data_IF_999457136461
#
_entry.id   IF_999457136461
#
_cell.length_a   1.000
_cell.length_b   1.000
_cell.length_c   1.000
_cell.angle_alpha   90.00
_cell.angle_beta   90.00
_cell.angle_gamma   90.00
#
_symmetry.space_group_name_H-M   'P 1'
#
loop_
_entity.id
_entity.type
_entity.pdbx_description
1 polymer ?
#
# COMPACT_ATOMS: atom_id res chain seq x y z
N UNK A 1 26.67 -14.69 -7.24
CA UNK A 1 27.31 -14.63 -6.27
C UNK A 1 26.36 -13.67 -5.22
N UNK A 2 25.75 -13.71 -4.01
CA UNK A 2 24.53 -12.83 -3.64
C UNK A 2 25.54 -11.65 -3.15
N UNK A 3 25.20 -10.43 -3.41
CA UNK A 3 25.84 -9.16 -2.77
C UNK A 3 26.30 -9.40 -1.31
N UNK A 4 27.39 -9.14 -0.87
CA UNK A 4 27.27 -9.03 0.71
C UNK A 4 26.51 -7.28 0.77
N UNK A 5 26.35 -7.21 2.01
CA UNK A 5 26.01 -6.04 2.49
C UNK A 5 26.81 -4.74 2.72
N UNK A 6 26.99 -3.56 2.11
CA UNK A 6 28.24 -2.90 2.44
C UNK A 6 28.57 -2.50 3.42
N UNK A 7 29.95 -2.55 4.01
CA UNK A 7 31.04 -2.19 4.91
C UNK A 7 30.70 -1.10 6.01
N UNK A 8 30.24 -0.29 4.95
CA UNK A 8 29.86 1.31 5.47
C UNK A 8 28.60 1.22 5.86
N UNK A 9 27.71 0.50 5.71
CA UNK A 9 26.51 0.06 6.25
C UNK A 9 26.61 -0.69 7.65
N UNK A 10 27.22 -1.47 7.46
CA UNK A 10 27.43 -2.45 8.66
C UNK A 10 28.27 -1.21 10.22
N UNK A 11 29.15 -0.55 9.51
CA UNK A 11 29.75 0.52 10.51
C UNK A 11 28.55 1.14 10.53
N UNK A 12 28.40 1.59 10.40
CA UNK A 12 26.81 2.82 10.25
C UNK A 12 25.52 2.36 11.44
N UNK A 13 25.37 1.01 11.28
CA UNK A 13 24.24 0.37 12.30
C UNK A 13 25.06 0.05 13.34
N UNK A 14 26.08 -0.23 13.74
CA UNK A 14 26.97 0.24 14.88
C UNK A 14 26.72 1.13 15.64
N UNK A 15 27.12 2.15 14.81
CA UNK A 15 26.91 3.79 15.44
C UNK A 15 25.71 4.05 16.05
N UNK A 16 24.51 3.56 15.40
CA UNK A 16 23.28 3.95 15.41
C UNK A 16 22.86 3.10 16.89
N UNK A 17 22.88 1.73 17.06
CA UNK A 17 22.22 0.90 17.69
C UNK A 17 23.08 0.18 18.38
N UNK A 18 23.28 -0.53 19.67
CA UNK A 18 23.57 -1.36 20.44
C UNK A 18 24.26 -2.59 19.36
N UNK A 19 25.99 -3.12 20.87
CA UNK A 19 26.32 -4.06 19.22
C UNK A 19 25.77 -5.10 18.78
N UNK A 20 24.50 -5.76 20.23
CA UNK A 20 23.67 -6.76 19.87
C UNK A 20 22.80 -7.18 18.64
N UNK A 21 22.32 -5.44 18.46
CA UNK A 21 21.23 -5.52 17.79
C UNK A 21 21.78 -5.02 16.56
N UNK A 22 22.52 -5.02 15.97
CA UNK A 22 23.42 -4.17 14.91
C UNK A 22 23.84 -5.41 14.53
N UNK A 23 24.31 -6.50 15.23
CA UNK A 23 25.03 -7.58 14.85
C UNK A 23 23.60 -7.95 14.05
N UNK A 24 22.85 -8.23 15.06
CA UNK A 24 21.43 -9.46 14.78
C UNK A 24 21.09 -9.16 13.36
N UNK A 25 20.69 -7.18 13.20
CA UNK A 25 20.32 -7.15 11.84
C UNK A 25 21.25 -7.30 10.72
N UNK A 26 22.25 -7.15 10.61
CA UNK A 26 23.25 -7.26 9.97
C UNK A 26 23.26 -9.28 9.13
N UNK A 27 23.43 -10.23 10.39
CA UNK A 27 23.10 -11.20 10.39
C UNK A 27 21.68 -11.52 9.49
N UNK A 28 20.47 -10.99 9.89
CA UNK A 28 19.61 -11.46 8.94
C UNK A 28 19.67 -10.94 8.25
N UNK A 29 19.78 -9.95 7.26
CA UNK A 29 19.76 -9.02 6.04
C UNK A 29 20.86 -10.22 5.36
N UNK A 30 21.98 -10.88 5.89
CA UNK A 30 22.63 -12.02 5.16
C UNK A 30 21.58 -13.29 5.08
N UNK A 31 21.46 -13.66 6.14
CA UNK A 31 21.42 -15.16 6.31
C UNK A 31 19.65 -15.72 6.27
N UNK A 32 19.15 -14.62 6.24
CA UNK A 32 17.46 -14.84 6.08
C UNK A 32 16.39 -14.74 4.83
N UNK A 33 15.92 -15.41 4.88
CA UNK A 33 14.58 -15.31 3.35
C UNK A 33 14.00 -14.08 3.88
N UNK A 34 13.40 -13.13 2.52
CA UNK A 34 12.18 -12.61 2.64
C UNK A 34 10.75 -13.07 3.19
N UNK A 35 10.28 -12.45 4.43
CA UNK A 35 8.94 -12.82 4.65
C UNK A 35 7.87 -12.98 3.85
N UNK A 36 6.85 -13.12 3.28
CA UNK A 36 6.03 -12.87 2.52
C UNK A 36 4.35 -12.74 2.89
N UNK A 37 3.68 -11.63 3.36
CA UNK A 37 2.69 -11.46 3.77
C UNK A 37 1.68 -10.74 3.12
N UNK A 38 0.32 -11.21 3.26
CA UNK A 38 -1.17 -10.45 2.58
C UNK A 38 -2.12 -9.75 3.67
N UNK A 39 -3.01 -9.00 3.53
CA UNK A 39 -3.87 -8.10 3.97
C UNK A 39 -4.79 -8.35 3.30
N UNK A 40 -6.22 -8.95 4.24
CA UNK A 40 -6.96 -8.82 3.00
C UNK A 40 -7.97 -7.73 3.30
N UNK A 41 -8.68 -7.40 2.14
CA UNK A 41 -9.56 -6.38 1.52
C UNK A 41 -11.36 -6.55 3.14
N UNK A 42 -11.07 -6.18 3.80
CA UNK A 42 -12.10 -6.50 4.52
C UNK A 42 -14.09 -6.08 4.33
N UNK A 43 -14.10 -5.40 3.51
CA UNK A 43 -15.33 -5.15 2.95
C UNK A 43 -15.39 -5.90 1.78
N UNK A 44 -14.21 -6.88 1.33
CA UNK A 44 -14.77 -8.28 0.21
C UNK A 44 -14.96 -9.48 0.95
N UNK A 45 -13.44 -9.83 1.72
CA UNK A 45 -13.48 -10.79 1.95
C UNK A 45 -12.71 -11.60 4.07
N UNK A 46 -13.21 -11.85 4.43
CA UNK A 46 -13.25 -12.09 5.77
C UNK A 46 -12.02 -13.04 6.18
N UNK A 47 -11.38 -12.75 7.25
CA UNK A 47 -10.22 -13.41 7.68
C UNK A 47 -10.95 -14.63 8.15
N UNK A 48 -12.38 -15.06 8.66
CA UNK A 48 -13.18 -16.65 8.64
C UNK A 48 -12.77 -17.37 7.37
N UNK A 49 -13.49 -16.88 6.12
CA UNK A 49 -13.39 -17.58 5.32
C UNK A 49 -12.28 -17.84 4.45
N UNK A 50 -11.10 -17.10 4.81
CA UNK A 50 -9.59 -17.16 4.38
C UNK A 50 -9.16 -18.69 5.37
N UNK A 51 -9.00 -18.37 6.35
CA UNK A 51 -8.76 -19.70 7.26
C UNK A 51 -9.62 -20.88 7.46
N UNK A 52 -10.55 -21.19 7.26
CA UNK A 52 -11.61 -22.22 6.40
C UNK A 52 -11.09 -22.83 5.20
N UNK A 53 -10.26 -21.93 4.39
CA UNK A 53 -9.33 -23.12 3.30
C UNK A 53 -8.02 -22.55 3.57
N UNK A 54 -7.70 -22.49 4.67
CA UNK A 54 -6.11 -22.29 4.62
C UNK A 54 -5.94 -21.94 6.52
N UNK A 55 -6.13 -22.98 6.91
CA UNK A 55 -6.11 -23.12 8.69
C UNK A 55 -4.44 -23.24 9.58
N UNK A 56 -3.25 -22.97 8.39
CA UNK A 56 -2.25 -22.83 8.83
C UNK A 56 -1.85 -21.37 8.89
N UNK A 57 -2.37 -20.99 7.94
CA UNK A 57 -1.84 -19.23 7.66
C UNK A 57 -1.95 -18.47 9.48
N UNK A 58 -0.74 -18.03 9.48
CA UNK A 58 -0.30 -16.98 10.32
C UNK A 58 -0.76 -15.67 11.27
N UNK A 59 -1.00 -15.09 11.62
CA UNK A 59 -1.69 -13.89 11.95
C UNK A 59 -0.80 -13.10 11.83
N UNK A 60 -0.69 -11.50 11.25
CA UNK A 60 0.01 -10.55 11.48
C UNK A 60 -0.70 -10.20 13.25
N UNK A 61 0.58 -9.80 14.03
CA UNK A 61 -0.60 -9.14 15.01
C UNK A 61 -1.18 -8.15 15.29
N UNK A 62 -0.48 -7.15 14.95
CA UNK A 62 -0.84 -5.55 15.13
C UNK A 62 -1.95 -5.73 13.46
N UNK A 63 -2.36 -6.29 12.59
CA UNK A 63 -3.37 -5.94 11.57
C UNK A 63 -3.94 -7.12 11.52
N UNK A 64 -5.02 -6.62 11.81
CA UNK A 64 -6.37 -7.77 11.53
C UNK A 64 -6.87 -7.89 10.24
N UNK A 65 -6.57 -9.61 9.85
CA UNK A 65 -7.49 -9.94 8.26
C UNK A 65 -5.59 -9.50 7.88
N UNK A 66 -4.98 -9.96 8.47
CA UNK A 66 -3.11 -10.24 7.89
C UNK A 66 -2.92 -11.35 8.17
N UNK A 67 -1.92 -11.70 7.17
CA UNK A 67 -1.46 -12.94 7.35
C UNK A 67 0.34 -13.39 6.49
N UNK A 68 0.70 -13.76 7.62
CA UNK A 68 1.88 -14.13 7.00
C UNK A 68 1.71 -15.89 5.93
N UNK A 69 2.72 -16.28 4.91
CA UNK A 69 2.32 -17.11 3.78
C UNK A 69 3.66 -17.98 4.44
N UNK A 70 3.67 -19.41 4.12
CA UNK A 70 4.92 -20.18 4.05
C UNK A 70 6.30 -19.96 3.09
N UNK A 71 5.61 -19.74 1.43
CA UNK A 71 6.00 -19.39 0.75
C UNK A 71 5.57 -18.67 -0.05
N UNK A 72 6.55 -18.16 -1.28
CA UNK A 72 5.97 -16.80 -2.09
C UNK A 72 5.29 -17.42 -3.22
N UNK A 73 3.56 -17.60 -3.21
CA UNK A 73 3.22 -18.05 -4.51
C UNK A 73 3.25 -17.11 -5.70
N UNK A 74 2.90 -17.86 -6.92
CA UNK A 74 2.63 -16.67 -7.96
C UNK A 74 1.02 -16.02 -8.53
N UNK A 75 1.29 -15.18 -7.20
CA UNK A 75 -0.13 -14.27 -7.40
C UNK A 75 -0.79 -13.95 -8.10
N UNK A 76 0.23 -13.56 -9.26
CA UNK A 76 -0.52 -12.70 -10.57
C UNK A 76 -1.27 -13.64 -10.84
N UNK A 77 -1.40 -14.63 -10.66
CA UNK A 77 -2.26 -16.03 -11.56
C UNK A 77 -3.50 -15.95 -10.09
N UNK A 78 -3.31 -15.69 -9.26
CA UNK A 78 -4.34 -15.49 -8.00
C UNK A 78 -6.00 -14.58 -8.85
N UNK A 79 -6.97 -14.79 -9.77
CA UNK A 79 -7.72 -14.04 -9.38
C UNK A 79 -8.31 -12.52 -8.72
N UNK A 80 -8.26 -13.59 -7.36
CA UNK A 80 -8.64 -12.63 -6.21
C UNK A 80 -7.84 -11.30 -6.09
N UNK A 81 -6.57 -11.73 -6.38
CA UNK A 81 -5.71 -10.38 -6.18
C UNK A 81 -6.27 -9.33 -7.10
N UNK A 82 -6.77 -9.75 -8.39
CA UNK A 82 -6.90 -8.86 -9.13
C UNK A 82 -8.30 -8.49 -9.07
N UNK A 83 -9.24 -8.82 -8.00
CA UNK A 83 -10.32 -8.42 -7.70
C UNK A 83 -10.19 -7.37 -6.53
N UNK A 84 -8.94 -7.42 -6.30
CA UNK A 84 -8.53 -6.29 -4.89
C UNK A 84 -9.32 -7.13 -3.72
N UNK A 85 -9.54 -8.26 -3.60
CA UNK A 85 -10.07 -9.00 -2.38
C UNK A 85 -8.84 -9.32 -0.89
N UNK A 86 -7.79 -8.73 -1.52
CA UNK A 86 -6.73 -9.01 -0.57
C UNK A 86 -5.21 -8.07 -1.33
N UNK A 87 -4.32 -7.65 -1.06
CA UNK A 87 -2.99 -6.89 -0.96
C UNK A 87 -1.96 -7.56 -0.80
N UNK A 88 -1.00 -7.69 -1.47
CA UNK A 88 0.29 -8.23 -1.28
C UNK A 88 1.16 -6.93 -0.31
N UNK A 89 1.18 -6.91 0.85
CA UNK A 89 2.24 -6.37 1.66
C UNK A 89 3.07 -6.57 3.04
N UNK A 90 3.95 -6.14 2.89
CA UNK A 90 5.09 -6.21 3.99
C UNK A 90 4.59 -5.94 5.30
N UNK A 91 4.38 -6.86 6.02
CA UNK A 91 3.93 -6.89 7.44
C UNK A 91 3.93 -6.00 8.37
N UNK A 92 5.26 -5.49 8.29
CA UNK A 92 5.75 -4.41 9.53
C UNK A 92 5.07 -3.06 9.26
N UNK A 93 5.25 -2.75 7.88
CA UNK A 93 4.29 -1.82 7.21
C UNK A 93 2.78 -1.32 7.82
N UNK A 94 2.16 -2.82 8.04
CA UNK A 94 0.84 -2.97 8.30
C UNK A 94 0.75 -2.54 9.55
N UNK A 95 1.91 -2.14 10.62
CA UNK A 95 1.65 -1.66 12.00
C UNK A 95 0.94 -0.33 12.04
N UNK A 96 0.64 0.31 10.72
CA UNK A 96 -0.17 1.84 10.36
C UNK A 96 -1.63 1.31 11.15
N UNK A 97 -1.72 0.00 10.98
CA UNK A 97 -3.28 -0.19 11.51
C UNK A 97 -3.10 -0.27 12.91
N UNK A 98 -2.33 -0.04 13.88
CA UNK A 98 -2.12 -0.31 14.87
C UNK A 98 -2.21 0.94 15.58
N UNK A 99 -1.18 1.77 15.10
CA UNK A 99 -1.33 3.11 15.31
C UNK A 99 -2.31 4.12 15.11
N UNK A 100 -3.13 3.87 14.20
CA UNK A 100 -4.38 4.47 13.23
C UNK A 100 -5.55 4.01 14.71
N UNK A 101 -5.65 2.56 14.83
CA UNK A 101 -6.60 2.33 16.07
C UNK A 101 -6.30 2.57 17.37
N UNK A 102 -4.91 3.47 17.10
CA UNK A 102 -4.56 4.32 19.28
C UNK A 102 -4.88 5.88 18.62
N UNK A 103 -4.69 6.48 17.82
CA UNK A 103 -4.24 7.57 17.68
C UNK A 103 -5.24 8.66 16.43
N UNK A 104 -6.18 7.68 16.22
CA UNK A 104 -7.26 8.18 15.21
C UNK A 104 -8.18 9.06 15.33
N UNK A 105 -8.42 10.07 14.78
CA UNK A 105 -9.33 10.69 15.42
C UNK A 105 -10.53 10.47 15.61
N UNK A 106 -11.67 10.09 16.72
CA UNK A 106 -12.96 9.93 16.86
C UNK A 106 -14.01 10.37 15.59
N UNK A 107 -13.75 11.25 15.76
CA UNK A 107 -14.84 12.53 14.85
C UNK A 107 -14.99 12.03 13.26
N UNK A 108 -15.95 12.27 12.78
CA UNK A 108 -16.44 11.75 11.20
C UNK A 108 -17.42 12.85 10.73
N UNK A 109 -16.98 12.71 9.01
CA UNK A 109 -16.14 12.03 8.70
C UNK A 109 -14.43 12.63 8.33
N UNK A 110 -13.39 11.96 8.45
CA UNK A 110 -11.96 12.30 8.25
C UNK A 110 -11.42 12.54 6.62
N UNK A 111 -10.47 13.70 6.44
CA UNK A 111 -9.83 13.97 5.25
C UNK A 111 -8.56 13.21 5.62
N UNK A 112 -7.98 12.44 4.68
CA UNK A 112 -6.87 11.74 4.78
C UNK A 112 -5.53 11.89 3.43
N UNK A 113 -4.70 11.92 3.76
CA UNK A 113 -3.55 11.90 2.38
C UNK A 113 -2.30 10.80 2.53
N UNK A 114 -2.35 10.46 1.92
CA UNK A 114 -1.50 9.91 1.29
C UNK A 114 -0.43 10.23 0.58
N UNK A 115 0.91 10.92 1.06
CA UNK A 115 1.46 11.77 -0.41
C UNK A 115 2.54 11.00 -0.98
N UNK A 116 2.91 10.11 -0.85
CA UNK A 116 3.74 9.11 -1.27
C UNK A 116 3.06 7.63 -2.01
N UNK A 117 2.14 7.59 -2.01
CA UNK A 117 1.53 6.79 -1.59
C UNK A 117 1.65 5.07 -2.88
N UNK A 118 2.37 5.08 -3.64
CA UNK A 118 2.85 4.18 -4.84
C UNK A 118 3.28 3.03 -3.91
N UNK A 119 3.45 1.45 -4.81
CA UNK A 119 2.21 1.36 -5.35
C UNK A 119 0.88 1.18 -4.83
N UNK A 120 0.56 1.60 -3.47
CA UNK A 120 -0.95 1.57 -2.98
C UNK A 120 -1.49 0.70 -1.68
N UNK A 121 -0.44 -0.24 -1.14
CA UNK A 121 -0.35 -0.77 -0.15
C UNK A 121 -0.94 0.33 1.25
N UNK A 122 -0.35 0.85 1.77
CA UNK A 122 -1.12 2.10 2.50
C UNK A 122 -1.98 2.76 2.24
N UNK A 123 -2.32 3.29 1.14
CA UNK A 123 -2.98 3.83 0.63
C UNK A 123 -4.54 2.95 0.96
N UNK A 124 -4.53 1.62 0.56
CA UNK A 124 -5.53 0.91 0.69
C UNK A 124 -5.44 0.41 2.29
N UNK A 125 -4.69 -0.10 3.06
CA UNK A 125 -5.17 0.34 4.43
C UNK A 125 -5.59 1.24 4.95
N UNK A 126 -5.50 2.47 4.66
CA UNK A 126 -6.23 3.84 5.26
C UNK A 126 -7.05 3.95 4.93
N UNK A 127 -7.68 3.62 3.55
CA UNK A 127 -9.31 2.85 2.60
C UNK A 127 -9.78 1.86 3.96
N UNK A 128 -9.27 1.12 3.95
CA UNK A 128 -10.21 0.06 4.72
C UNK A 128 -10.53 0.82 6.39
N UNK A 129 -9.86 1.37 7.09
CA UNK A 129 -9.64 1.64 8.18
C UNK A 129 -10.43 2.90 8.78
N UNK A 130 -10.28 4.06 8.11
CA UNK A 130 -11.05 5.18 7.62
C UNK A 130 -12.65 5.08 7.81
N UNK A 131 -13.43 5.61 8.79
CA UNK A 131 -14.59 5.80 8.91
C UNK A 131 -15.15 5.94 7.65
N UNK A 132 -16.56 5.73 7.80
CA UNK A 132 -18.05 6.22 6.57
C UNK A 132 -17.46 7.38 6.28
N UNK A 133 -18.24 7.58 5.25
CA UNK A 133 -17.86 9.36 4.36
C UNK A 133 -17.08 9.63 4.49
N UNK A 134 -16.10 9.49 4.82
CA UNK A 134 -13.81 9.67 4.86
C UNK A 134 -13.73 10.00 3.14
N UNK A 135 -12.38 10.90 3.52
CA UNK A 135 -12.06 11.12 1.80
C UNK A 135 -10.69 10.98 2.17
N UNK A 136 -9.99 9.70 1.19
CA UNK A 136 -8.73 9.88 0.94
C UNK A 136 -8.19 10.08 -0.47
N UNK A 137 -7.07 10.65 -0.40
CA UNK A 137 -6.30 11.24 -1.24
C UNK A 137 -5.54 10.50 -1.15
N UNK A 138 -4.90 9.62 -2.35
CA UNK A 138 -3.40 9.40 -2.87
C UNK A 138 -2.33 9.61 -3.89
N UNK A 139 -1.92 10.21 -3.34
CA UNK A 139 -0.70 10.87 -4.55
C UNK A 139 0.65 10.46 -4.50
N UNK A 140 0.74 10.23 -6.06
CA UNK A 140 2.41 10.21 -5.99
C UNK A 140 2.92 10.68 -7.49
N UNK A 141 4.14 11.36 -7.62
CA UNK A 141 4.35 12.58 -8.30
C UNK A 141 5.00 11.84 -9.51
N UNK A 142 5.35 10.89 -9.18
CA UNK A 142 6.02 9.57 -10.84
C UNK A 142 4.95 9.52 -11.42
N UNK A 143 4.78 10.03 -12.36
CA UNK A 143 3.41 9.21 -13.65
C UNK A 143 3.19 7.97 -13.84
N UNK A 144 4.78 7.25 -14.07
CA UNK A 144 4.49 5.51 -14.21
C UNK A 144 3.67 4.58 -12.79
N UNK A 145 4.14 5.19 -11.31
CA UNK A 145 4.32 4.72 -10.43
C UNK A 145 3.05 5.56 -10.01
N UNK A 146 1.79 6.39 -10.28
CA UNK A 146 0.65 6.81 -10.27
C UNK A 146 -0.52 6.24 -10.78
N UNK A 147 0.49 5.60 -12.41
CA UNK A 147 -0.62 4.62 -13.17
C UNK A 147 -0.84 3.28 -12.25
N UNK A 148 -0.54 3.30 -11.92
CA UNK A 148 0.00 1.53 -10.79
C UNK A 148 -0.41 1.57 -9.54
N UNK A 149 -0.69 3.24 -8.59
CA UNK A 149 -1.34 3.13 -8.17
C UNK A 149 -3.13 3.34 -7.83
N UNK A 150 -3.50 3.99 -8.90
CA UNK A 150 -4.84 4.23 -9.70
C UNK A 150 -5.28 2.72 -10.39
N UNK A 151 -4.43 2.25 -10.54
CA UNK A 151 -5.27 0.47 -11.19
C UNK A 151 -5.52 -0.30 -9.46
N UNK A 152 -4.30 0.03 -9.01
CA UNK A 152 -4.39 -0.96 -7.26
C UNK A 152 -5.95 -0.09 -6.76
N UNK A 153 -6.11 0.96 -6.41
CA UNK A 153 -7.06 1.81 -5.59
C UNK A 153 -8.39 1.39 -6.73
N UNK A 154 -8.40 1.39 -7.73
CA UNK A 154 -9.06 1.04 -8.25
C UNK A 154 -10.11 -0.54 -8.41
N UNK A 155 -8.59 -1.45 -7.84
CA UNK A 155 -9.01 -2.73 -7.83
C UNK A 155 -9.52 -3.07 -6.44
N UNK A 156 -9.02 -2.23 -5.60
CA UNK A 156 -9.46 -2.45 -4.28
C UNK A 156 -10.98 -1.85 -3.99
N UNK A 157 -11.35 -0.74 -4.69
CA UNK A 157 -12.45 0.06 -4.47
C UNK A 157 -13.70 -0.62 -5.15
N UNK A 158 -13.32 -1.62 -6.31
CA UNK A 158 -14.54 -2.31 -7.63
C UNK A 158 -15.78 -3.11 -6.09
N UNK A 159 -16.50 -3.21 -6.53
CA UNK A 159 -17.95 -3.54 -5.56
C UNK A 159 -17.85 -3.22 -4.16
N UNK A 160 -16.94 -2.33 -3.15
CA UNK A 160 -17.65 -1.45 -2.45
C UNK A 160 -18.70 -1.08 -2.81
N UNK A 161 -19.67 -0.93 -0.84
CA UNK A 161 -20.63 -0.16 -0.61
C UNK A 161 -20.62 0.95 -1.12
N UNK A 162 -21.54 1.91 -1.17
CA UNK A 162 -21.65 3.38 -1.58
C UNK A 162 -21.04 3.97 -0.35
N UNK A 163 -21.29 3.56 0.96
CA UNK A 163 -20.62 4.04 1.82
C UNK A 163 -19.62 4.09 2.63
N UNK A 164 -18.94 3.43 1.85
CA UNK A 164 -17.01 3.16 1.80
C UNK A 164 -16.11 4.79 1.60
N UNK A 165 -15.22 4.87 2.48
CA UNK A 165 -14.52 5.64 2.58
C UNK A 165 -14.45 6.07 0.76
N UNK A 166 -14.65 7.68 0.45
CA UNK A 166 -13.93 7.79 -1.06
C UNK A 166 -12.61 8.00 -1.36
N UNK A 167 -11.96 7.59 -2.58
CA UNK A 167 -10.57 7.98 -2.68
C UNK A 167 -10.55 8.05 -4.12
N UNK A 168 -9.51 9.24 -3.93
CA UNK A 168 -9.05 9.82 -4.84
C UNK A 168 -7.69 9.84 -5.44
N UNK A 169 -7.14 9.25 -6.38
CA UNK A 169 -6.00 9.09 -6.61
C UNK A 169 -5.50 10.62 -7.73
N UNK A 170 -3.91 11.10 -7.26
CA UNK A 170 -3.67 12.36 -7.82
C UNK A 170 -2.29 11.96 -8.17
N UNK A 171 -1.30 12.82 -9.28
CA UNK A 171 -0.51 12.86 -9.71
C UNK A 171 0.18 14.66 -9.49
N UNK A 172 0.72 14.62 -8.27
CA UNK A 172 1.01 15.90 -7.83
C UNK A 172 2.60 16.46 -7.24
N UNK A 173 3.12 17.42 -7.14
CA UNK A 173 4.13 17.61 -6.02
C UNK A 173 3.74 18.07 -4.69
N UNK A 174 4.66 17.65 -3.72
CA UNK A 174 3.94 18.23 -2.48
C UNK A 174 3.57 19.71 -2.40
N UNK A 175 4.19 20.67 -3.02
CA UNK A 175 4.02 21.96 -3.31
C UNK A 175 2.84 22.39 -3.32
N UNK A 176 2.06 21.60 -4.11
CA UNK A 176 0.66 21.68 -4.91
C UNK A 176 -0.39 21.63 -3.84
N UNK A 177 -0.22 21.43 -2.90
CA UNK A 177 -1.57 20.58 -2.14
C UNK A 177 -1.91 21.88 -1.05
N UNK A 178 -1.51 23.20 -1.45
CA UNK A 178 -1.86 24.57 -0.92
C UNK A 178 -3.34 24.83 -0.70
N UNK A 179 -4.24 24.44 -1.19
CA UNK A 179 -5.27 24.44 -1.66
C UNK A 179 -6.26 23.35 -0.01
N UNK A 180 -5.23 22.54 0.14
CA UNK A 180 -5.83 21.68 1.47
C UNK A 180 -4.82 22.58 2.99
N UNK A 181 -4.37 23.47 3.03
CA UNK A 181 -3.71 24.41 3.98
C UNK A 181 -5.09 23.89 4.86
N UNK A 182 -4.40 23.43 6.10
CA UNK A 182 -4.73 23.17 7.38
C UNK A 182 -6.67 22.36 7.57
N UNK A 183 -6.26 21.36 6.26
CA UNK A 183 -7.69 20.48 6.38
C UNK A 183 -7.81 19.11 6.54
N UNK A 184 -6.13 18.43 6.32
CA UNK A 184 -6.13 17.36 6.59
C UNK A 184 -6.18 16.96 8.11
N UNK A 185 -6.88 16.01 8.40
CA UNK A 185 -6.66 15.27 9.72
C UNK A 185 -5.71 14.49 10.02
N UNK A 186 -5.33 13.69 9.12
CA UNK A 186 -4.32 12.24 8.61
C UNK A 186 -3.48 12.26 7.80
N UNK A 187 -2.33 12.93 7.43
CA UNK A 187 -1.57 13.21 6.59
C UNK A 187 -0.19 11.72 6.89
N UNK A 188 -0.28 10.40 5.74
CA UNK A 188 0.97 9.58 5.37
C UNK A 188 2.09 9.86 4.69
N UNK A 189 2.86 9.89 5.30
CA UNK A 189 4.38 10.20 4.53
C UNK A 189 5.16 8.78 4.36
N UNK A 190 4.83 8.26 3.66
CA UNK A 190 5.97 6.99 3.18
C UNK A 190 7.16 7.42 1.80
N UNK A 191 7.77 8.37 2.66
CA UNK A 191 8.89 9.42 1.97
C UNK A 191 9.98 8.17 1.61
N UNK A 192 10.34 8.76 -0.33
CA UNK A 192 11.21 8.22 -0.59
C UNK A 192 12.85 8.17 0.07
N UNK A 193 13.70 6.94 0.55
CA UNK A 193 14.64 6.84 1.11
C UNK A 193 15.64 5.95 0.78
N UNK A 194 16.91 6.04 1.08
CA UNK A 194 17.85 5.10 0.65
C UNK A 194 17.18 3.54 0.68
N UNK A 195 16.48 2.99 1.52
CA UNK A 195 16.05 1.52 0.83
C UNK A 195 16.44 0.61 1.03
N UNK A 196 17.42 0.56 2.88
CA UNK A 196 18.05 -0.58 3.64
C UNK A 196 16.67 -1.81 3.69
N UNK A 197 15.60 -1.67 3.47
CA UNK A 197 14.63 -2.58 4.20
C UNK A 197 14.60 -3.34 2.92
N UNK A 198 15.01 -3.25 1.67
CA UNK A 198 15.27 -3.54 0.26
C UNK A 198 16.09 -4.73 0.27
N UNK A 199 17.20 -4.69 1.24
CA UNK A 199 18.13 -5.35 1.13
C UNK A 199 18.47 -6.71 0.74
N UNK A 200 17.44 -7.63 1.38
CA UNK A 200 16.94 -9.11 1.10
C UNK A 200 16.39 -9.48 0.01
N UNK A 201 15.68 -8.74 -0.43
CA UNK A 201 14.64 -8.41 -2.03
C UNK A 201 15.40 -8.41 -3.09
N UNK A 202 16.07 -7.44 -3.04
CA UNK A 202 16.87 -6.59 -4.31
C UNK A 202 18.74 -6.21 -4.45
N UNK A 203 19.14 -6.75 -5.09
CA UNK A 203 20.55 -7.05 -4.82
C UNK A 203 21.11 -5.20 -5.28
N UNK A 204 20.11 -5.27 -5.97
CA UNK A 204 20.72 -3.51 -5.98
C UNK A 204 20.45 -2.63 -5.26
N UNK A 205 19.82 -2.98 -4.89
CA UNK A 205 19.56 -1.59 -3.14
C UNK A 205 20.93 -2.00 -2.63
N UNK A 206 21.46 -2.91 -2.43
CA UNK A 206 22.72 -2.89 -1.59
C UNK A 206 24.14 -2.69 -2.49
N UNK A 207 23.80 -2.34 -4.21
CA UNK A 207 24.99 -2.24 -4.71
C UNK A 207 25.13 -0.61 -4.39
N UNK A 208 23.90 0.15 -4.48
CA UNK A 208 23.53 1.64 -4.90
C UNK A 208 23.78 2.08 -3.55
N UNK A 209 23.27 1.16 -2.40
CA UNK A 209 23.71 2.25 -1.28
C UNK A 209 24.81 2.73 -0.76
N UNK A 210 25.03 4.02 -0.29
CA UNK A 210 26.02 4.61 -0.14
C UNK A 210 25.24 5.85 1.13
N UNK A 211 26.42 5.98 2.25
CA UNK A 211 26.10 7.22 2.96
C UNK A 211 25.85 8.66 2.12
N UNK A 212 26.71 9.00 0.89
CA UNK A 212 26.20 9.82 -0.04
C UNK A 212 24.36 9.91 -0.25
N UNK A 213 23.89 9.03 -0.76
CA UNK A 213 23.03 8.16 -1.08
C UNK A 213 21.70 8.64 0.04
N UNK A 214 22.05 8.77 1.26
CA UNK A 214 21.56 8.18 2.81
C UNK A 214 21.09 9.98 2.88
N UNK A 215 22.36 10.50 3.11
CA UNK A 215 21.90 12.39 3.21
C UNK A 215 21.05 13.16 2.08
N UNK A 216 21.55 12.19 0.72
CA UNK A 216 20.59 13.23 -0.45
C UNK A 216 19.24 12.79 0.13
N UNK A 217 18.55 11.76 0.80
CA UNK A 217 17.37 10.91 0.70
C UNK A 217 17.09 11.87 1.81
N UNK A 218 18.01 11.92 3.38
CA UNK A 218 17.37 12.80 4.36
C UNK A 218 16.90 14.16 3.56
N UNK A 219 17.66 14.94 2.86
CA UNK A 219 17.72 16.17 2.29
C UNK A 219 16.02 16.35 2.16
N UNK A 220 15.96 15.22 0.96
CA UNK A 220 14.64 15.45 0.06
C UNK A 220 13.49 15.01 0.76
N UNK A 221 13.45 14.26 2.16
CA UNK A 221 12.45 13.86 2.94
C UNK A 221 12.56 15.37 3.63
N UNK A 222 13.04 15.99 3.90
CA UNK A 222 12.98 17.68 4.91
C UNK A 222 12.20 18.34 3.91
N UNK A 223 12.70 18.34 2.75
CA UNK A 223 12.37 19.37 1.61
C UNK A 223 10.44 19.01 1.40
N UNK A 224 10.24 17.07 1.17
CA UNK A 224 8.99 17.17 1.17
C UNK A 224 7.85 17.53 2.61
N UNK A 225 8.44 16.72 3.77
CA UNK A 225 8.03 17.71 4.93
C UNK A 225 7.95 18.76 5.00
N UNK A 226 9.05 19.70 4.99
CA UNK A 226 8.64 21.56 5.02
C UNK A 226 7.68 21.77 3.96
N UNK A 227 7.43 21.08 2.73
CA UNK A 227 6.08 21.76 1.75
C UNK A 227 4.82 21.19 1.82
N UNK A 228 4.81 20.10 2.61
CA UNK A 228 3.35 19.67 3.20
C UNK A 228 2.89 19.80 4.63
N UNK A 229 3.32 19.97 5.30
CA UNK A 229 3.40 20.01 6.95
C UNK A 229 2.07 21.09 6.88
N UNK A 230 2.19 21.86 6.04
CA UNK A 230 1.06 23.08 6.33
C UNK A 230 -0.73 22.57 6.06
N UNK A 231 -0.50 21.23 5.77
CA UNK A 231 -1.93 20.16 5.34
C UNK A 231 -2.43 20.31 6.42
N UNK A 232 -2.32 20.08 7.50
CA UNK A 232 -2.30 19.64 8.53
C UNK A 232 -3.68 20.35 8.98
N UNK A 233 -4.70 19.83 9.76
CA UNK A 233 -5.33 20.55 10.88
C UNK A 233 -4.51 20.69 12.20
N UNK A 234 -5.03 21.91 12.88
CA UNK A 234 -4.18 21.59 14.56
C UNK A 234 -4.79 20.67 15.47
N UNK A 235 -3.64 19.78 15.99
CA UNK A 235 -3.96 18.39 16.57
C UNK A 235 -3.84 17.30 15.53
N UNK A 236 -3.92 17.57 14.06
CA UNK A 236 -3.79 16.27 13.21
C UNK A 236 -2.64 15.19 13.19
N UNK A 237 -2.67 14.43 12.70
CA UNK A 237 -1.68 13.23 12.36
C UNK A 237 -0.76 12.84 11.44
N UNK A 238 0.26 13.48 11.39
CA UNK A 238 1.50 12.85 10.89
C UNK A 238 2.20 11.44 11.22
N UNK A 239 1.94 10.55 10.18
CA UNK A 239 2.52 9.16 10.18
C UNK A 239 3.63 9.32 9.17
N UNK A 240 4.80 9.74 9.77
CA UNK A 240 6.49 9.34 9.15
C UNK A 240 6.59 8.16 8.89
N UNK A 241 7.12 7.61 7.70
CA UNK A 241 7.77 6.31 7.62
C UNK A 241 8.42 6.14 6.78
N UNK A 242 9.38 5.26 6.92
CA UNK A 242 10.38 4.86 5.93
C UNK A 242 11.06 3.25 5.66
N UNK A 243 11.49 3.06 4.76
CA UNK A 243 12.16 1.63 4.75
C UNK A 243 13.78 1.07 5.25
N UNK A 244 14.03 2.36 5.95
CA UNK A 244 15.26 2.45 6.72
C UNK A 244 15.41 2.00 8.12
N UNK A 245 16.67 2.02 8.32
CA UNK A 245 17.58 1.93 9.79
C UNK A 245 18.45 3.03 10.08
N UNK A 246 18.44 3.77 9.47
CA UNK A 246 19.37 4.54 9.82
C UNK A 246 18.82 5.63 10.44
N UNK A 247 19.53 6.21 11.77
CA UNK A 247 18.95 8.05 12.13
C UNK A 247 18.89 8.69 11.58
N UNK A 248 19.88 9.47 10.47
CA UNK A 248 19.58 10.08 9.83
C UNK A 248 18.27 10.30 8.90
N UNK A 249 17.61 9.63 8.49
CA UNK A 249 16.34 9.48 7.59
C UNK A 249 15.17 8.97 8.77
N UNK A 250 15.33 8.78 9.64
CA UNK A 250 14.37 8.48 10.71
C UNK A 250 14.05 9.38 11.67
N UNK A 251 15.06 9.02 13.10
CA UNK A 251 15.02 10.13 13.89
C UNK A 251 15.31 11.37 13.94
N UNK A 252 16.02 11.61 13.61
CA UNK A 252 16.74 13.20 12.71
C UNK A 252 15.71 13.57 12.11
N UNK A 253 15.02 13.35 11.26
CA UNK A 253 14.04 13.89 10.80
C UNK A 253 12.48 14.38 11.56
N UNK A 254 11.90 12.91 12.32
CA UNK A 254 11.25 13.14 13.47
C UNK A 254 11.54 14.54 14.73
N UNK A 255 12.64 14.22 14.63
CA UNK A 255 13.67 15.53 15.74
C UNK A 255 13.17 16.92 15.26
N UNK A 256 13.38 17.00 13.98
CA UNK A 256 13.22 18.31 12.95
C UNK A 256 12.02 18.18 12.81
N UNK A 257 11.08 17.69 13.18
CA UNK A 257 9.64 17.91 12.69
C UNK A 257 8.48 18.53 13.87
N UNK A 258 9.54 17.48 15.16
CA UNK A 258 9.15 18.21 16.20
C UNK A 258 9.55 19.77 16.92
N UNK A 259 11.02 19.83 16.39
CA UNK A 259 11.77 21.59 16.97
C UNK A 259 11.59 22.20 16.02
N UNK A 260 11.37 22.44 15.09
CA UNK A 260 11.21 23.64 13.78
C UNK A 260 9.98 23.17 13.65
N UNK A 261 8.65 22.43 13.81
CA UNK A 261 7.87 22.76 12.95
C UNK A 261 6.82 22.80 14.10
N UNK A 262 6.43 22.39 15.43
CA UNK A 262 6.32 22.37 16.88
C UNK A 262 5.51 21.10 16.33
N UNK A 263 5.75 19.89 16.43
CA UNK A 263 5.17 18.60 16.38
C UNK A 263 5.13 17.96 17.91
N UNK A 264 4.40 17.08 17.82
CA UNK A 264 4.75 16.48 19.40
C UNK A 264 4.59 14.96 18.60
N UNK A 265 5.86 14.05 19.16
CA UNK A 265 5.74 12.62 18.69
C UNK A 265 5.42 11.79 19.66
N UNK A 266 4.28 11.23 19.35
CA UNK A 266 3.81 10.28 20.32
C UNK A 266 3.77 8.81 20.36
N UNK A 267 4.78 8.33 19.35
CA UNK A 267 4.78 7.22 18.99
C UNK A 267 6.08 7.06 17.70
N UNK A 268 6.86 6.54 18.23
CA UNK A 268 7.89 6.11 17.52
C UNK A 268 8.50 4.72 17.53
N UNK A 269 9.27 4.28 16.38
CA UNK A 269 9.51 2.20 16.58
C UNK A 269 10.43 1.94 14.87
N UNK A 270 10.96 1.66 15.13
CA UNK A 270 12.00 0.80 14.66
C UNK A 270 11.19 -0.90 13.99
N UNK A 271 11.39 -1.26 13.16
CA UNK A 271 10.95 -2.72 13.18
C UNK A 271 12.30 -3.18 12.49
N UNK A 272 13.05 -4.10 13.18
CA UNK A 272 14.14 -4.88 12.64
C UNK A 272 14.38 -6.04 11.95
N UNK A 273 14.91 -6.63 11.12
CA UNK A 273 15.29 -8.06 10.55
C UNK A 273 15.82 -8.55 11.78
N UNK A 274 15.46 -9.82 12.26
CA UNK A 274 16.05 -10.58 13.13
C UNK A 274 15.51 -10.06 14.59
N UNK A 275 15.01 -9.47 14.46
CA UNK A 275 13.95 -9.14 15.77
C UNK A 275 12.60 -9.30 15.23
N UNK A 276 12.17 -8.49 14.19
CA UNK A 276 11.21 -8.28 14.15
C UNK A 276 10.72 -9.22 12.96
N UNK A 277 9.80 -9.91 12.77
CA UNK A 277 8.87 -10.46 11.55
C UNK A 277 8.86 -9.67 10.29
N UNK A 278 9.30 -8.97 9.36
CA UNK A 278 9.46 -8.26 8.55
C UNK A 278 10.72 -7.97 7.72
N UNK A 279 10.85 -6.59 6.81
CA UNK A 279 11.56 -6.55 5.61
C UNK A 279 12.69 -5.03 6.65
N UNK A 280 12.18 -4.76 7.57
CA UNK A 280 12.49 -3.46 8.13
C UNK A 280 11.58 -2.25 7.94
N UNK A 281 11.28 -1.56 9.06
CA UNK A 281 10.59 -0.42 8.67
C UNK A 281 10.62 0.75 9.94
N UNK A 282 10.94 1.80 9.28
CA UNK A 282 10.60 2.78 10.61
C UNK A 282 9.38 3.51 10.66
N UNK A 283 8.73 4.27 12.09
CA UNK A 283 7.03 4.34 12.10
C UNK A 283 7.52 5.38 12.82
N UNK A 284 7.38 6.59 12.82
CA UNK A 284 7.03 7.93 13.75
C UNK A 284 5.40 8.58 13.32
N UNK A 285 4.85 8.28 14.70
CA UNK A 285 3.32 9.36 14.68
C UNK A 285 3.48 10.89 15.48
N UNK A 286 3.27 11.49 14.31
CA UNK A 286 3.48 12.94 14.91
C UNK A 286 2.25 14.10 15.34
N UNK A 287 1.65 14.51 16.14
CA UNK A 287 0.56 15.09 16.32
C UNK A 287 1.46 16.85 16.16
N UNK A 288 -0.07 17.40 15.03
CA UNK A 288 0.48 18.53 14.92
C UNK A 288 0.48 19.55 16.15
N UNK A 289 0.93 20.79 16.71
CA UNK A 289 0.35 21.81 17.45
C UNK A 289 -1.37 22.13 17.26
N UNK A 290 -1.96 22.31 18.52
CA UNK A 290 -3.05 22.58 18.49
C UNK A 290 -3.56 23.91 18.00
N UNK A 291 -2.21 24.87 17.69
CA UNK A 291 -2.49 26.48 16.84
C UNK A 291 -1.45 26.04 15.38
N UNK A 292 -1.86 26.58 14.49
CA UNK A 292 -0.71 26.18 13.05
C UNK A 292 -1.00 27.51 13.04
N UNK A 293 0.21 28.41 12.27
CA UNK A 293 0.50 29.65 11.90
C UNK A 293 -0.65 29.71 10.25
N UNK A 294 -2.03 31.08 10.53
CA UNK A 294 -2.65 31.34 9.61
C UNK A 294 -1.71 31.33 8.25
N UNK A 295 -1.84 30.85 6.84
CA UNK A 295 -1.56 30.55 5.92
C UNK A 295 -2.68 30.72 4.68
N UNK A 296 -2.80 31.80 3.98
CA UNK A 296 -3.60 31.88 2.87
C UNK A 296 -3.59 30.50 2.43
N UNK A 297 -4.84 30.33 2.36
CA UNK A 297 -5.17 28.60 1.53
C UNK A 297 -4.97 29.43 -0.23
N UNK A 298 -4.69 28.25 -1.10
CA UNK A 298 -4.44 28.52 -2.31
C UNK A 298 -5.66 28.10 -2.91
N UNK A 299 -6.49 28.53 -4.53
CA UNK A 299 -7.28 28.05 -5.02
C UNK A 299 -7.00 26.63 -4.56
N UNK A 300 -8.46 25.95 -4.91
CA UNK A 300 -9.06 24.51 -4.72
C UNK A 300 -8.66 23.67 -6.00
N UNK A 301 -6.98 23.60 -6.11
CA UNK A 301 -6.74 22.65 -7.57
C UNK A 301 -6.31 21.42 -6.79
N UNK A 302 -6.78 20.36 -7.12
CA UNK A 302 -5.80 19.34 -6.52
C UNK A 302 -5.06 18.16 -7.96
N UNK A 303 -4.65 19.36 -8.71
CA UNK A 303 -3.85 18.56 -10.44
C UNK A 303 -4.41 17.54 -10.58
N UNK A 304 -3.62 17.26 -11.52
CA UNK A 304 -3.99 16.29 -12.31
C UNK A 304 -4.37 14.75 -11.48
N UNK A 305 -5.84 14.85 -11.44
CA UNK A 305 -6.64 13.42 -10.86
C UNK A 305 -6.81 12.13 -12.03
N UNK A 306 -6.48 10.83 -11.49
CA UNK A 306 -5.91 9.46 -12.16
C UNK A 306 -7.08 9.10 -12.26
N UNK A 307 -7.53 8.63 -10.27
CA UNK A 307 -8.82 8.03 -9.83
C UNK A 307 -9.70 8.85 -9.18
N UNK A 308 -11.49 8.58 -9.35
CA UNK A 308 -12.07 9.32 -7.90
C UNK A 308 -12.98 8.12 -7.91
N UNK A 309 -13.10 7.70 -7.10
CA UNK A 309 -14.17 6.40 -6.68
C UNK A 309 -15.81 7.03 -6.97
N UNK A 310 -16.30 8.34 -6.72
CA UNK A 310 -17.23 8.91 -6.96
C UNK A 310 -17.51 8.76 -8.56
N UNK A 311 -16.47 8.98 -9.15
CA UNK A 311 -16.95 8.88 -10.90
C UNK A 311 -17.12 7.62 -11.34
N UNK A 312 -16.28 6.38 -10.49
CA UNK A 312 -16.25 4.90 -11.49
C UNK A 312 -17.57 4.47 -11.64
N UNK A 313 -18.03 4.23 -12.42
CA UNK A 313 -19.61 3.15 -12.71
C UNK A 313 -19.59 2.21 -11.77
N UNK A 314 -20.25 1.62 -10.92
CA UNK A 314 -20.52 0.49 -10.07
C UNK A 314 -20.44 -0.29 -11.80
N UNK A 315 -19.83 -1.93 -11.31
CA UNK A 315 -19.97 -2.60 -12.50
C UNK A 315 -21.77 -2.90 -12.67
N UNK A 316 -21.38 -3.07 -14.34
CA UNK A 316 -23.20 -2.91 -14.84
C UNK A 316 -23.55 -4.32 -15.12
N UNK A 317 -24.89 -4.34 -15.18
CA UNK A 317 -25.67 -5.40 -15.74
C UNK A 317 -25.39 -6.67 -15.14
N UNK A 318 -26.24 -8.05 -15.79
CA UNK A 318 -26.12 -9.13 -14.74
C UNK A 318 -24.48 -9.65 -14.47
N UNK A 319 -24.25 -10.66 -13.51
CA UNK A 319 -23.16 -11.04 -13.10
C UNK A 319 -22.97 -12.19 -13.47
N UNK A 320 -21.50 -12.72 -14.41
CA UNK A 320 -21.53 -14.24 -14.77
C UNK A 320 -20.39 -14.48 -13.79
N UNK A 321 -20.53 -15.74 -13.67
CA UNK A 321 -19.64 -15.85 -12.79
C UNK A 321 -18.20 -16.96 -13.92
N UNK A 322 -17.08 -16.63 -13.78
CA UNK A 322 -15.98 -17.30 -14.13
C UNK A 322 -14.96 -18.79 -13.59
N UNK A 323 -14.76 -19.70 -14.02
CA UNK A 323 -14.04 -21.01 -14.03
C UNK A 323 -12.64 -20.46 -13.42
N UNK A 324 -12.22 -20.64 -12.52
CA UNK A 324 -10.27 -20.19 -12.38
C UNK A 324 -9.54 -19.87 -14.02
N UNK A 325 -10.28 -21.23 -14.98
CA UNK A 325 -9.28 -20.41 -16.49
C UNK A 325 -9.78 -19.86 -16.84
N UNK A 326 -10.99 -19.65 -17.19
CA UNK A 326 -11.69 -18.95 -18.08
C UNK A 326 -11.46 -17.03 -17.18
N UNK A 327 -11.57 -17.14 -15.91
CA UNK A 327 -10.59 -15.95 -15.25
C UNK A 327 -9.50 -15.77 -15.46
N UNK A 328 -8.16 -16.05 -15.66
CA UNK A 328 -7.39 -15.98 -16.02
C UNK A 328 -7.16 -15.63 -17.99
N UNK A 329 -8.12 -16.19 -18.53
CA UNK A 329 -8.39 -15.98 -19.99
C UNK A 329 -9.11 -14.22 -19.75
N UNK A 330 -10.09 -14.44 -19.03
CA UNK A 330 -10.04 -12.96 -19.14
C UNK A 330 -9.19 -11.57 -18.45
N UNK A 331 -8.15 -12.25 -17.65
CA UNK A 331 -7.80 -11.43 -17.09
C UNK A 331 -5.58 -11.53 -17.95
N UNK A 332 -5.64 -12.41 -18.96
CA UNK A 332 -4.88 -12.24 -20.02
C UNK A 332 -5.49 -11.53 -21.32
N UNK A 333 -6.89 -10.78 -20.80
CA UNK A 333 -7.95 -10.53 -22.33
C UNK A 333 -7.62 -11.38 -23.31
N UNK A 334 -7.99 -12.45 -23.20
CA UNK A 334 -8.58 -13.63 -24.61
C UNK A 334 -10.30 -13.79 -24.26
N UNK A 335 -10.51 -14.38 -25.53
CA UNK A 335 -11.59 -14.22 -26.16
C UNK A 335 -12.59 -15.08 -24.83
N UNK A 336 -13.92 -14.83 -24.56
CA UNK A 336 -14.28 -15.75 -23.42
C UNK A 336 -15.21 -16.53 -24.73
N UNK A 337 -15.28 -17.65 -24.59
CA UNK A 337 -16.47 -18.28 -25.03
C UNK A 337 -17.62 -19.05 -23.84
N UNK A 338 -18.17 -18.11 -23.09
CA UNK A 338 -19.08 -17.67 -22.64
C UNK A 338 -20.34 -16.93 -22.71
N UNK A 339 -21.28 -18.18 -22.25
CA UNK A 339 -22.58 -17.55 -22.72
C UNK A 339 -23.65 -16.27 -21.81
N UNK A 340 -23.62 -15.22 -22.69
CA UNK A 340 -23.91 -14.30 -21.74
C UNK A 340 -24.83 -13.52 -22.75
N UNK A 341 -26.56 -13.01 -21.65
CA UNK A 341 -27.14 -12.07 -22.25
C UNK A 341 -26.24 -11.10 -22.83
N UNK A 342 -26.77 -10.50 -24.44
CA UNK A 342 -26.44 -9.10 -24.79
C UNK A 342 -26.03 -7.90 -24.73
N UNK A 343 -25.22 -6.91 -24.37
CA UNK A 343 -25.23 -6.14 -23.39
C UNK A 343 -24.02 -5.81 -22.19
N UNK A 344 -23.71 -5.11 -21.64
CA UNK A 344 -22.89 -4.95 -20.40
C UNK A 344 -23.21 -6.05 -19.82
N UNK A 345 -22.15 -7.11 -19.19
CA UNK A 345 -22.08 -7.73 -18.08
C UNK A 345 -20.90 -7.53 -17.00
N UNK A 346 -20.73 -7.76 -15.57
CA UNK A 346 -20.11 -8.10 -14.76
C UNK A 346 -19.33 -9.04 -14.80
N UNK A 347 -18.04 -9.61 -14.90
CA UNK A 347 -17.37 -10.82 -14.61
C UNK A 347 -16.93 -11.21 -13.76
N UNK A 348 -16.96 -12.09 -12.70
CA UNK A 348 -16.69 -12.37 -11.68
C UNK A 348 -16.28 -13.76 -11.17
N UNK A 349 -15.42 -13.96 -10.04
CA UNK A 349 -14.73 -15.03 -9.52
C UNK A 349 -15.11 -15.40 -8.48
N UNK A 350 -15.37 -16.29 -7.84
CA UNK A 350 -15.95 -16.34 -6.13
C UNK A 350 -16.92 -15.39 -5.98
N UNK A 351 -17.78 -15.01 -6.29
CA UNK A 351 -18.32 -13.85 -6.23
C UNK A 351 -17.69 -12.25 -6.33
N UNK A 352 -16.65 -12.14 -6.61
CA UNK A 352 -15.55 -11.42 -6.41
C UNK A 352 -15.55 -10.43 -7.79
N UNK A 353 -16.12 -8.87 -8.07
CA UNK A 353 -15.95 -8.38 -9.43
C UNK A 353 -14.56 -8.62 -10.07
N UNK A 354 -14.47 -9.13 -11.20
CA UNK A 354 -13.10 -8.97 -11.49
C UNK A 354 -12.88 -7.31 -13.01
N UNK A 355 -13.74 -7.39 -13.42
CA UNK A 355 -14.35 -6.04 -14.37
C UNK A 355 -15.29 -6.35 -15.08
N UNK A 356 -15.36 -5.92 -16.11
CA UNK A 356 -16.25 -5.58 -17.25
C UNK A 356 -16.49 -6.11 -18.69
N UNK A 357 -17.55 -7.17 -19.18
CA UNK A 357 -17.40 -7.17 -20.78
C UNK A 357 -19.03 -7.14 -21.69
N UNK A 358 -18.59 -7.06 -22.83
CA UNK A 358 -20.13 -6.78 -23.21
C UNK A 358 -20.48 -8.70 -24.17
N UNK A 359 -21.29 -8.77 -23.35
CA UNK A 359 -22.37 -10.20 -23.94
C UNK A 359 -22.94 -9.82 -25.39
N UNK A 360 -22.19 -11.01 -25.95
CA UNK A 360 -22.59 -10.73 -27.74
C UNK A 360 -23.95 -12.36 -27.60
N UNK A 361 -24.54 -13.09 -26.77
CA UNK A 361 -24.52 -14.08 -26.77
C UNK A 361 -24.05 -15.16 -26.48
N UNK A 362 -23.42 -16.13 -27.99
CA UNK A 362 -22.23 -17.56 -27.31
C UNK A 362 -21.20 -17.32 -26.59
N UNK A 363 -21.04 -15.68 -26.68
CA UNK A 363 -19.20 -15.58 -26.27
C UNK A 363 -19.47 -13.80 -25.35
N UNK A 364 -18.24 -13.41 -24.77
CA UNK A 364 -18.01 -12.38 -24.13
C UNK A 364 -16.80 -11.58 -24.89
N UNK A 365 -17.06 -9.95 -25.25
CA UNK A 365 -15.96 -9.20 -25.54
C UNK A 365 -15.54 -8.71 -24.69
N UNK A 366 -14.06 -9.04 -23.80
CA UNK A 366 -12.99 -9.03 -22.96
C UNK A 366 -13.06 -7.65 -23.09
N UNK A 367 -13.21 -6.79 -21.93
CA UNK A 367 -12.84 -5.32 -22.00
C UNK A 367 -11.99 -5.11 -20.68
N UNK A 368 -11.55 -6.15 -20.35
CA UNK A 368 -10.30 -5.94 -19.17
C UNK A 368 -9.17 -4.80 -19.54
N UNK A 369 -8.92 -3.33 -18.96
CA UNK A 369 -7.89 -2.83 -19.66
C UNK A 369 -6.48 -3.46 -20.14
N UNK A 370 -6.13 -2.82 -21.07
CA UNK A 370 -4.75 -3.24 -21.86
C UNK A 370 -3.96 -3.34 -20.98
N UNK A 371 -3.55 -2.31 -20.10
CA UNK A 371 -2.53 -2.18 -19.11
C UNK A 371 -2.36 -3.06 -18.12
N UNK A 372 -3.66 -3.65 -18.09
CA UNK A 372 -3.63 -4.34 -16.72
C UNK A 372 -3.31 -5.93 -16.94
N UNK A 373 -3.34 -6.49 -18.18
CA UNK A 373 -3.13 -7.74 -18.48
C UNK A 373 -2.31 -8.66 -18.13
N UNK A 374 -2.65 -9.88 -18.00
CA UNK A 374 -1.40 -11.06 -17.83
C UNK A 374 -0.69 -10.86 -18.76
N UNK A 375 0.72 -10.86 -18.74
CA UNK A 375 1.40 -11.32 -20.08
C UNK A 375 2.02 -12.63 -20.27
N UNK A 376 2.56 -12.70 -19.14
CA UNK A 376 3.29 -14.61 -19.66
C UNK A 376 2.08 -15.36 -20.11
N UNK A 377 2.43 -15.89 -20.57
CA UNK A 377 2.07 -17.51 -21.23
C UNK A 377 1.98 -18.32 -19.86
N UNK A 378 3.09 -18.32 -19.34
CA UNK A 378 3.30 -19.46 -18.34
C UNK A 378 2.35 -19.15 -17.34
N UNK A 379 1.60 -20.45 -16.62
CA UNK A 379 0.79 -20.55 -15.34
C UNK A 379 1.50 -21.64 -14.50
N UNK A 380 1.39 -20.85 -13.36
CA UNK A 380 1.74 -21.40 -11.89
C UNK A 380 0.18 -21.38 -11.21
N UNK A 381 -0.81 -21.86 -11.03
CA UNK A 381 -2.00 -22.16 -10.33
C UNK A 381 -1.78 -21.79 -8.80
N UNK A 382 -2.55 -20.69 -8.53
CA UNK A 382 -2.55 -20.71 -7.35
C UNK A 382 -4.08 -19.49 -6.73
N UNK A 383 -4.82 -19.57 -6.16
CA UNK A 383 -5.59 -18.72 -5.10
C UNK A 383 -6.09 -18.94 -3.97
N UNK A 384 -5.90 -18.08 -3.47
CA UNK A 384 -6.45 -18.11 -1.73
C UNK A 384 -7.16 -18.75 -1.32
N UNK A 385 -8.07 -19.31 -2.46
CA UNK A 385 -9.51 -19.39 -1.56
C UNK A 385 -9.70 -20.84 -2.36
N UNK A 386 -9.12 -21.61 -2.90
CA UNK A 386 -8.77 -22.45 -3.50
C UNK A 386 -7.75 -23.48 -3.31
N UNK A 387 -8.08 -24.86 -3.02
CA UNK A 387 -6.61 -25.74 -3.03
C UNK A 387 -5.99 -26.07 -4.15
N UNK A 388 -4.72 -26.45 -4.24
CA UNK A 388 -4.20 -26.44 -5.80
C UNK A 388 -4.53 -27.60 -6.42
N UNK A 389 -5.62 -28.51 -5.74
CA UNK A 389 -6.30 -30.18 -6.87
C UNK A 389 -7.63 -29.53 -7.26
N UNK A 390 -7.87 -28.07 -6.45
CA UNK A 390 -9.35 -28.23 -7.15
C UNK A 390 -9.07 -27.14 -8.39
N UNK A 391 -7.85 -26.45 -8.72
CA UNK A 391 -7.69 -25.59 -9.67
C UNK A 391 -7.07 -26.68 -10.88
N UNK A 392 -6.84 -27.50 -10.94
CA UNK A 392 -6.44 -27.98 -11.92
C UNK A 392 -7.32 -29.07 -12.88
N UNK A 393 -8.76 -29.06 -12.61
CA UNK A 393 -9.62 -29.34 -12.85
C UNK A 393 -10.74 -28.22 -13.63
#
# INVERSE_FOLDING_TARGET
MKVEVPKDFVRLMHEHFDEATADCLCEALEATDPEVSIRLNPRKLSAETVLAHNPDLEPVPWCPGAFYLKERPAFTFDPLLHAGAYYVQEASSMYIAKVLQEFMPVEKPLLALDLCAAPGGKSTLLQSLLPEGSLLISNEPIAKRAQVLAENMQKWMMGQPESAPQSIVTQNYPADFGALTGQVDILLTDVPCSGEGMFRKEEDARKDWSLENVMMCQQRQREILNDIWHVLKPGGLLIYSTCTFNRFEDEENTRKICDEMGGFCVFERHFLPGRDRGEGFYLAVIKAPSTLPEREGGERYLGRVLFDSSKSPLPEGPRIELSYNEALQYLRREALRVEAPRGPVTLCYRGFALGQGKGVGSRINNLYPEAWRIRTTYTSPFSLLEMVDEIAH
#
